data_IF_672527748570
#
_entry.id   IF_672527748570
#
_cell.length_a   1.000
_cell.length_b   1.000
_cell.length_c   1.000
_cell.angle_alpha   90.00
_cell.angle_beta   90.00
_cell.angle_gamma   90.00
#
_symmetry.space_group_name_H-M   'P 1'
#
loop_
_entity.id
_entity.type
_entity.pdbx_description
1 polymer ?
#
# COMPACT_ATOMS: atom_id res chain seq x y z
N UNK A 1 -20.42 -3.73 26.55
CA UNK A 1 -20.88 -4.49 25.11
C UNK A 1 -19.48 -5.06 23.99
N UNK A 2 -18.93 -6.07 23.86
CA UNK A 2 -17.72 -6.49 23.26
C UNK A 2 -18.42 -6.68 21.77
N UNK A 3 -18.33 -5.38 21.19
CA UNK A 3 -18.38 -5.89 19.93
C UNK A 3 -17.54 -6.98 19.61
N UNK A 4 -18.07 -7.89 19.26
CA UNK A 4 -17.15 -8.93 18.26
C UNK A 4 -16.90 -8.15 16.84
N UNK A 5 -15.79 -8.50 16.91
CA UNK A 5 -14.90 -7.43 15.63
C UNK A 5 -15.30 -8.36 14.75
N UNK A 6 -16.31 -9.02 13.82
CA UNK A 6 -16.60 -9.35 12.75
C UNK A 6 -15.12 -9.38 11.68
N UNK A 7 -14.48 -10.33 12.15
CA UNK A 7 -13.47 -10.53 10.86
C UNK A 7 -13.98 -10.30 9.63
N UNK A 8 -13.76 -9.38 8.99
CA UNK A 8 -13.80 -8.81 7.73
C UNK A 8 -13.33 -10.03 6.61
N UNK A 9 -13.84 -10.20 5.70
CA UNK A 9 -13.20 -11.48 4.53
C UNK A 9 -11.74 -10.83 4.05
N UNK A 10 -11.82 -9.53 4.64
CA UNK A 10 -9.99 -9.48 3.99
C UNK A 10 -8.85 -10.04 5.04
N UNK A 11 -9.39 -10.01 6.33
CA UNK A 11 -8.25 -10.55 7.25
C UNK A 11 -8.29 -12.04 7.21
N UNK A 12 -9.76 -13.08 7.09
CA UNK A 12 -9.76 -13.82 6.69
C UNK A 12 -8.83 -14.64 5.35
N UNK A 13 -9.00 -13.48 4.57
CA UNK A 13 -8.34 -13.41 3.18
C UNK A 13 -6.44 -13.45 3.28
N UNK A 14 -6.33 -12.31 3.95
CA UNK A 14 -4.61 -12.43 4.35
C UNK A 14 -4.24 -13.29 5.45
N UNK A 15 -4.97 -14.04 6.42
CA UNK A 15 -4.42 -14.68 6.84
C UNK A 15 -4.67 -16.39 6.05
N UNK A 16 -5.14 -16.64 5.06
CA UNK A 16 -5.43 -18.04 4.16
C UNK A 16 -4.03 -17.61 3.40
N UNK A 17 -3.67 -16.04 2.98
CA UNK A 17 -2.38 -15.91 2.13
C UNK A 17 -1.22 -16.32 2.78
N UNK A 18 -1.32 -16.19 4.05
CA UNK A 18 -0.05 -16.15 5.07
C UNK A 18 0.22 -17.68 5.46
N UNK A 19 -1.15 -18.31 5.47
CA UNK A 19 -0.56 -19.55 5.47
C UNK A 19 -0.46 -20.78 4.82
N UNK A 20 -0.84 -20.31 3.17
CA UNK A 20 -0.67 -20.49 2.08
C UNK A 20 0.86 -20.34 1.74
N UNK A 21 1.38 -19.06 1.95
CA UNK A 21 2.73 -18.49 1.77
C UNK A 21 3.82 -19.36 2.91
N UNK A 22 3.45 -19.94 4.25
CA UNK A 22 4.00 -20.70 5.11
C UNK A 22 4.00 -22.05 4.54
N UNK A 23 3.02 -22.59 4.76
CA UNK A 23 2.98 -24.18 3.55
C UNK A 23 4.33 -24.45 2.63
N UNK A 24 4.07 -23.14 1.23
CA UNK A 24 5.24 -23.63 0.48
C UNK A 24 6.73 -23.33 0.84
N UNK A 25 6.79 -21.98 2.17
CA UNK A 25 7.85 -22.13 2.66
C UNK A 25 8.72 -23.39 3.19
N UNK A 26 7.73 -24.11 4.42
CA UNK A 26 8.09 -25.11 5.02
C UNK A 26 7.76 -26.73 3.88
N UNK A 27 7.19 -26.96 2.21
CA UNK A 27 7.48 -27.24 1.59
C UNK A 27 9.17 -27.46 0.92
N UNK A 28 9.23 -26.18 0.83
CA UNK A 28 10.72 -25.86 0.46
C UNK A 28 12.14 -26.45 1.46
N UNK A 29 11.67 -25.97 2.72
CA UNK A 29 12.89 -26.62 3.53
C UNK A 29 12.50 -28.35 3.70
N UNK A 30 11.77 -28.56 3.77
CA UNK A 30 11.55 -30.25 3.71
C UNK A 30 12.00 -30.95 2.21
N UNK A 31 11.60 -30.29 1.13
CA UNK A 31 12.21 -31.07 -0.06
C UNK A 31 13.70 -30.93 -0.54
N UNK A 32 13.87 -32.31 -0.97
CA UNK A 32 14.74 -32.40 -1.56
C UNK A 32 15.42 -31.64 -2.72
N UNK A 33 16.11 -31.39 -3.54
CA UNK A 33 16.01 -30.76 -4.90
C UNK A 33 15.43 -31.68 -6.32
N UNK A 34 14.51 -30.67 -6.94
CA UNK A 34 14.56 -29.66 -7.05
C UNK A 34 12.95 -29.08 -6.18
N UNK A 35 12.90 -28.03 -5.72
CA UNK A 35 12.00 -27.33 -4.62
C UNK A 35 10.93 -27.55 -5.87
N UNK A 36 9.39 -27.58 -5.19
CA UNK A 36 8.24 -27.52 -5.61
C UNK A 36 8.15 -25.90 -5.68
N UNK A 37 7.51 -26.01 -7.25
CA UNK A 37 7.12 -24.38 -7.53
C UNK A 37 5.80 -24.43 -6.71
N UNK A 38 6.04 -23.11 -6.43
CA UNK A 38 4.67 -22.16 -5.54
C UNK A 38 3.35 -22.42 -6.35
N UNK A 39 2.29 -22.82 -5.31
CA UNK A 39 0.91 -22.34 -6.25
C UNK A 39 0.68 -21.41 -6.95
N UNK A 40 -0.19 -21.30 -7.87
CA UNK A 40 -0.30 -20.40 -8.60
C UNK A 40 -0.73 -19.45 -7.60
N UNK A 41 -1.82 -19.47 -6.25
CA UNK A 41 -1.93 -18.31 -5.74
C UNK A 41 -0.89 -18.16 -4.92
N UNK A 42 -0.16 -18.72 -4.52
CA UNK A 42 0.89 -18.13 -3.40
C UNK A 42 1.94 -17.08 -4.80
N UNK A 43 2.02 -17.31 -5.62
CA UNK A 43 3.12 -16.60 -6.67
C UNK A 43 2.11 -15.50 -7.04
N UNK A 44 0.90 -14.83 -6.97
CA UNK A 44 0.38 -13.90 -7.05
C UNK A 44 0.70 -13.06 -5.71
N UNK A 45 0.59 -13.74 -4.64
CA UNK A 45 0.52 -13.11 -3.07
C UNK A 45 1.94 -12.55 -3.13
N UNK A 46 2.93 -13.64 -3.66
CA UNK A 46 4.41 -12.71 -3.37
C UNK A 46 4.51 -11.84 -4.63
N UNK A 47 3.84 -11.69 -5.52
CA UNK A 47 4.28 -10.43 -6.24
C UNK A 47 3.66 -9.39 -5.67
N UNK A 48 2.43 -9.49 -5.17
CA UNK A 48 1.74 -8.23 -4.25
C UNK A 48 2.70 -7.94 -3.25
N UNK A 49 3.35 -8.73 -2.36
CA UNK A 49 3.80 -8.54 -1.35
C UNK A 49 5.16 -7.65 -2.09
N UNK A 50 5.93 -8.26 -2.95
CA UNK A 50 7.32 -7.61 -3.02
C UNK A 50 6.94 -6.37 -4.16
N UNK A 51 5.66 -5.77 -4.70
CA UNK A 51 5.31 -4.51 -4.88
C UNK A 51 4.61 -3.76 -3.49
N UNK A 52 4.56 -3.92 -2.94
CA UNK A 52 4.57 -3.44 -1.46
C UNK A 52 5.90 -3.01 -0.80
N UNK A 53 7.15 -3.90 -1.24
CA UNK A 53 8.37 -3.91 -0.22
C UNK A 53 8.69 -2.76 -1.69
N UNK A 54 8.27 -2.66 -3.39
CA UNK A 54 8.78 -1.60 -3.88
C UNK A 54 8.53 -0.43 -3.33
N UNK A 55 7.28 -0.06 -2.84
CA UNK A 55 6.54 1.10 -2.13
C UNK A 55 7.38 1.37 -0.88
N UNK A 56 7.93 0.58 -0.56
CA UNK A 56 8.69 0.74 0.96
C UNK A 56 9.91 1.54 0.97
N UNK A 57 10.86 0.89 -0.51
CA UNK A 57 11.71 1.09 -0.90
C UNK A 57 11.51 2.52 -1.73
N UNK A 58 10.84 2.92 -2.17
CA UNK A 58 10.55 4.34 -2.50
C UNK A 58 10.12 5.45 -1.57
N UNK A 59 9.42 5.09 -0.69
CA UNK A 59 9.41 6.09 0.62
C UNK A 59 10.17 6.45 1.35
N UNK A 60 11.42 5.06 1.60
CA UNK A 60 11.99 4.92 2.55
C UNK A 60 13.28 5.73 1.89
N UNK A 61 13.71 5.22 0.07
CA UNK A 61 14.81 5.67 -0.62
C UNK A 61 15.80 6.80 -0.44
N UNK A 62 16.24 7.23 -1.50
CA UNK A 62 16.99 8.63 -1.89
C UNK A 62 15.58 9.67 -1.87
N UNK A 63 14.55 9.13 -2.34
CA UNK A 63 13.31 10.04 -2.82
C UNK A 63 12.84 10.82 -1.61
N UNK A 64 13.07 10.11 -0.70
CA UNK A 64 12.37 10.76 1.17
C UNK A 64 13.50 11.84 0.98
N UNK A 65 14.51 11.84 1.01
CA UNK A 65 15.38 13.05 1.49
C UNK A 65 14.77 13.92 0.77
N UNK A 66 14.89 13.74 -0.54
CA UNK A 66 14.76 14.96 -2.16
C UNK A 66 13.59 15.91 -1.96
N UNK A 67 12.14 14.97 -1.27
CA UNK A 67 10.79 15.50 -1.70
C UNK A 67 10.64 15.92 -0.05
N UNK A 68 11.12 15.40 0.83
CA UNK A 68 10.91 16.27 2.37
C UNK A 68 9.59 15.93 2.73
N UNK A 69 8.93 16.02 4.02
CA UNK A 69 8.04 15.64 4.60
C UNK A 69 6.53 15.66 3.41
N UNK A 70 6.35 14.74 2.90
CA UNK A 70 4.52 14.50 2.52
C UNK A 70 3.57 15.12 3.36
N UNK A 71 3.61 15.26 4.28
CA UNK A 71 2.46 15.94 4.90
C UNK A 71 2.61 17.15 4.94
N UNK A 72 3.63 17.69 5.76
CA UNK A 72 3.75 18.96 5.44
C UNK A 72 3.28 19.89 4.17
N UNK A 73 3.73 18.93 2.66
CA UNK A 73 3.63 19.10 1.29
C UNK A 73 2.12 19.19 1.51
N UNK A 74 1.23 18.45 1.87
CA UNK A 74 -0.03 18.09 1.51
C UNK A 74 -0.84 19.33 2.00
N UNK A 75 -0.10 19.92 2.88
CA UNK A 75 -1.05 20.71 3.90
C UNK A 75 -0.68 21.94 3.04
N UNK A 76 0.40 22.30 2.51
CA UNK A 76 0.69 23.44 2.10
C UNK A 76 -0.13 23.85 0.48
N UNK A 77 -0.25 22.56 -0.07
CA UNK A 77 -1.09 22.30 -1.33
C UNK A 77 -2.31 22.74 -0.90
N UNK A 78 -3.06 21.74 0.15
CA UNK A 78 -4.57 22.58 0.25
C UNK A 78 -4.68 23.33 1.15
N UNK A 79 -4.08 24.09 1.56
CA UNK A 79 -4.02 25.52 1.87
C UNK A 79 -3.54 26.48 0.82
N UNK A 80 -3.07 26.10 -0.33
CA UNK A 80 -3.01 26.91 -1.38
C UNK A 80 -4.40 27.23 -2.42
N UNK A 81 -4.08 25.89 -2.50
CA UNK A 81 -5.87 25.72 -3.98
C UNK A 81 -7.11 25.94 -3.10
N UNK A 82 -6.88 25.58 -1.91
CA UNK A 82 -8.49 25.19 -1.12
C UNK A 82 -9.00 25.72 -0.11
N UNK A 83 -7.84 26.54 0.56
CA UNK A 83 -8.03 27.30 1.51
C UNK A 83 -7.84 26.69 2.76
N UNK A 84 -7.73 26.93 3.98
CA UNK A 84 -7.17 26.80 5.64
C UNK A 84 -7.92 25.62 6.06
N UNK A 85 -9.08 25.06 5.56
CA UNK A 85 -10.41 23.92 5.49
C UNK A 85 -9.75 22.72 4.89
N UNK A 86 -9.05 22.75 4.17
CA UNK A 86 -8.24 21.64 3.16
C UNK A 86 -7.55 20.68 3.41
N UNK A 87 -8.08 19.24 4.30
CA UNK A 87 -7.42 18.10 4.86
C UNK A 87 -6.41 17.99 4.26
N UNK A 88 -4.87 17.95 4.85
CA UNK A 88 -3.69 16.93 3.82
C UNK A 88 -4.02 15.89 3.56
N UNK A 89 -5.32 14.89 4.11
CA UNK A 89 -5.59 13.84 3.84
C UNK A 89 -6.15 13.91 2.44
N UNK A 90 -7.24 15.03 2.17
CA UNK A 90 -7.89 15.18 1.07
C UNK A 90 -6.90 15.47 -0.21
N UNK A 91 -5.54 16.24 -0.18
CA UNK A 91 -4.64 16.37 -0.99
C UNK A 91 -4.41 14.83 -1.59
N UNK A 92 -3.77 14.13 -0.37
CA UNK A 92 -3.19 12.65 -0.55
C UNK A 92 -4.11 11.87 -1.36
N UNK A 93 -5.51 12.05 -1.13
CA UNK A 93 -6.77 11.70 -1.89
C UNK A 93 -6.34 11.96 -3.14
N UNK A 94 -6.50 12.98 -3.56
CA UNK A 94 -6.81 13.74 -4.64
C UNK A 94 -5.73 13.12 -6.00
N UNK A 95 -4.49 13.32 -5.21
CA UNK A 95 -3.13 12.89 -5.49
C UNK A 95 -2.87 10.90 -5.95
N UNK A 96 -4.16 10.57 -5.40
CA UNK A 96 -4.33 9.09 -5.38
C UNK A 96 -4.88 9.17 -6.84
N UNK A 97 -6.02 9.73 -6.87
CA UNK A 97 -7.12 10.08 -7.95
C UNK A 97 -6.55 10.08 -9.19
N UNK A 98 -5.80 11.15 -9.05
CA UNK A 98 -4.65 11.67 -10.48
C UNK A 98 -4.38 10.16 -11.44
N UNK A 99 -3.67 9.48 -10.09
CA UNK A 99 -2.96 8.18 -10.81
C UNK A 99 -3.51 7.26 -10.96
N UNK A 100 -4.76 6.78 -10.16
CA UNK A 100 -6.07 6.30 -10.88
C UNK A 100 -6.60 6.43 -12.43
N UNK A 101 -6.47 7.96 -12.82
CA UNK A 101 -6.82 8.20 -13.98
C UNK A 101 -5.73 8.12 -14.94
N UNK A 102 -4.59 8.33 -14.85
CA UNK A 102 -4.00 8.18 -15.71
C UNK A 102 -3.06 6.27 -15.58
N UNK A 103 -3.74 5.52 -14.80
CA UNK A 103 -4.10 3.87 -14.65
C UNK A 103 -5.12 3.72 -16.13
N UNK A 104 -6.29 4.55 -16.20
CA UNK A 104 -7.25 4.08 -17.03
C UNK A 104 -6.76 4.72 -18.33
N UNK A 105 -6.25 5.66 -18.69
CA UNK A 105 -5.73 6.20 -19.61
C UNK A 105 -4.29 4.67 -20.22
N UNK A 106 -3.33 4.87 -19.53
CA UNK A 106 -2.73 3.73 -19.56
C UNK A 106 -2.13 2.67 -18.64
N UNK A 107 -2.91 1.49 -18.82
CA UNK A 107 -3.06 0.19 -17.21
C UNK A 107 -1.69 -0.40 -17.52
N UNK A 108 -0.72 -0.42 -18.62
CA UNK A 108 0.47 -0.69 -18.12
C UNK A 108 1.59 0.26 -17.62
N UNK A 109 1.63 1.32 -17.10
CA UNK A 109 1.95 2.08 -16.33
C UNK A 109 2.23 1.59 -14.69
N UNK A 110 3.40 0.68 -14.41
CA UNK A 110 3.35 0.46 -13.08
C UNK A 110 3.55 1.31 -11.95
N UNK A 111 4.10 2.32 -12.34
CA UNK A 111 4.63 3.52 -11.63
C UNK A 111 3.57 3.74 -11.25
N UNK A 112 2.63 4.21 -11.90
CA UNK A 112 0.88 5.16 -11.88
C UNK A 112 0.24 4.21 -10.31
N UNK A 113 0.52 2.75 -10.64
CA UNK A 113 -0.36 1.66 -9.62
C UNK A 113 0.92 1.90 -7.56
N UNK A 114 1.86 2.18 -8.33
CA UNK A 114 2.63 2.11 -7.10
C UNK A 114 2.63 3.42 -6.46
N UNK A 115 2.76 4.60 -7.31
CA UNK A 115 2.14 5.88 -6.43
C UNK A 115 1.01 5.92 -6.13
N UNK A 116 -0.06 5.24 -6.73
CA UNK A 116 -1.47 5.97 -6.28
C UNK A 116 -1.79 5.08 -4.42
N UNK A 117 -1.11 3.79 -4.58
CA UNK A 117 -0.95 2.91 -3.58
C UNK A 117 -0.08 3.89 -2.19
N UNK A 118 0.88 4.79 -2.55
CA UNK A 118 1.32 5.13 -1.91
C UNK A 118 0.84 6.32 -1.29
N UNK A 119 0.26 6.91 -2.02
CA UNK A 119 -0.53 8.26 -1.74
C UNK A 119 -1.86 7.88 -0.90
N UNK A 120 -2.78 6.50 -0.86
CA UNK A 120 -3.21 6.09 -0.04
C UNK A 120 -3.00 5.60 1.23
N UNK A 121 -1.89 4.83 1.16
CA UNK A 121 -1.03 5.01 2.22
C UNK A 121 -0.64 5.96 3.29
N UNK A 122 -0.48 7.26 2.69
CA UNK A 122 0.35 9.01 3.06
C UNK A 122 -1.08 9.30 4.27
N UNK A 123 -2.34 9.17 3.22
CA UNK A 123 -3.92 9.96 3.51
C UNK A 123 -4.11 8.80 5.18
N UNK A 124 -3.98 7.84 4.88
CA UNK A 124 -4.08 6.68 5.57
C UNK A 124 -3.89 6.93 7.15
N UNK A 125 -2.18 7.40 6.26
CA UNK A 125 -1.45 7.87 7.98
C UNK A 125 -2.04 9.11 8.80
N UNK A 126 -1.93 9.94 7.60
CA UNK A 126 -2.71 11.51 7.94
C UNK A 126 -4.02 11.50 9.24
N UNK A 127 -4.82 10.26 8.36
CA UNK A 127 -5.85 10.17 9.24
C UNK A 127 -6.12 9.95 10.67
N UNK A 128 -4.73 9.16 10.93
CA UNK A 128 -4.57 8.17 11.72
C UNK A 128 -3.70 9.26 12.93
N UNK A 129 -2.98 9.98 12.33
CA UNK A 129 -2.34 10.99 13.22
C UNK A 129 -3.29 12.06 13.68
N UNK A 130 -4.32 12.10 12.87
CA UNK A 130 -5.72 13.20 13.33
C UNK A 130 -6.35 12.49 14.45
N UNK A 131 -6.50 11.22 14.13
CA UNK A 131 -7.26 10.61 15.38
C UNK A 131 -6.68 10.60 17.13
N UNK A 132 -5.16 10.59 16.48
CA UNK A 132 -4.09 10.47 17.98
C UNK A 132 -4.24 11.72 18.99
N UNK A 133 -4.61 13.03 18.10
CA UNK A 133 -4.93 13.66 19.27
C UNK A 133 -6.29 14.12 19.55
#
# INVERSE_FOLDING_TARGET
MTSLKQKNNWDETMENVNNALRKDTDMLADSMNPPLPPSEGARIYRRIIHNFERIEDMLTGDKAEEYGDPQAMCRRIGQRWFGAEAAETDVAIMMAELKIERIKFDATKEDSYMDAIAYLAMALAFMQEGEER
#
